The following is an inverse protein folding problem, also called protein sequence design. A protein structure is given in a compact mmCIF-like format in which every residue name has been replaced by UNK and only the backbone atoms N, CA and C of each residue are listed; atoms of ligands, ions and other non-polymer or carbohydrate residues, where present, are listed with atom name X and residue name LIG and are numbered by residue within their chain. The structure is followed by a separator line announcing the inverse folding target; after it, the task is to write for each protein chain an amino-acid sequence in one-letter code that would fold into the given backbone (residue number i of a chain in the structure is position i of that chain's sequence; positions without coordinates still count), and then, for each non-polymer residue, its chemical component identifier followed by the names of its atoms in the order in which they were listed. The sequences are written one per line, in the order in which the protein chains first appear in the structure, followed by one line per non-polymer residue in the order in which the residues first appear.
data_IF_174458412420
#
_entry.id   IF_174458412420
#
_cell.length_a   1.000
_cell.length_b   1.000
_cell.length_c   1.000
_cell.angle_alpha   90.00
_cell.angle_beta   90.00
_cell.angle_gamma   90.00
#
_symmetry.space_group_name_H-M   'P 1'
#
loop_
_entity.id
_entity.type
_entity.pdbx_description
1 polymer ?
#
# COMPACT_ATOMS: atom_id res chain seq x y z
N UNK A 1 26.62 -9.22 19.79
CA UNK A 1 25.68 -7.75 20.09
C UNK A 1 25.69 -6.56 18.94
N UNK A 2 27.55 -6.84 18.61
CA UNK A 2 27.67 -5.76 17.30
C UNK A 2 27.15 -5.79 16.27
N UNK A 3 27.10 -7.12 15.92
CA UNK A 3 27.57 -7.60 14.26
C UNK A 3 25.79 -7.60 13.87
N UNK A 4 24.78 -7.51 14.92
CA UNK A 4 23.36 -7.09 14.74
C UNK A 4 23.37 -5.86 14.22
N UNK A 5 23.44 -4.98 14.95
CA UNK A 5 24.08 -3.31 14.42
C UNK A 5 24.06 -3.38 13.37
N UNK A 6 25.44 -3.98 13.10
CA UNK A 6 26.11 -3.64 11.86
C UNK A 6 25.58 -4.08 10.50
N UNK A 7 24.57 -5.29 10.61
CA UNK A 7 23.67 -5.68 10.00
C UNK A 7 22.42 -4.74 9.73
N UNK A 8 22.11 -4.44 10.93
CA UNK A 8 20.80 -2.99 11.13
C UNK A 8 21.06 -2.17 10.21
N UNK A 9 21.93 -1.20 9.89
CA UNK A 9 22.56 -0.46 9.54
C UNK A 9 23.04 -0.88 7.91
N UNK A 10 23.44 -1.90 7.37
CA UNK A 10 23.17 -2.56 5.41
C UNK A 10 22.19 -2.47 5.16
N UNK A 11 21.02 -3.30 6.23
CA UNK A 11 20.16 -3.42 5.25
C UNK A 11 19.43 -2.19 5.10
N UNK A 12 19.21 -1.50 6.39
CA UNK A 12 18.76 0.22 5.97
C UNK A 12 19.22 1.47 5.26
N UNK A 13 20.45 0.86 4.55
CA UNK A 13 21.15 1.53 3.77
C UNK A 13 21.10 1.13 1.90
N UNK A 14 20.66 -0.05 1.76
CA UNK A 14 20.20 -0.76 0.70
C UNK A 14 18.81 -0.58 0.15
N UNK A 15 17.59 -0.77 1.35
CA UNK A 15 16.57 -0.44 0.80
C UNK A 15 15.80 0.95 0.79
N UNK A 16 16.91 1.59 1.50
CA UNK A 16 15.86 3.48 1.52
C UNK A 16 17.11 4.19 0.17
N UNK A 17 18.12 4.06 -0.75
CA UNK A 17 18.29 3.70 -1.78
C UNK A 17 17.82 3.87 -3.45
N UNK A 18 16.76 2.61 -3.06
CA UNK A 18 15.88 1.83 -4.40
C UNK A 18 14.98 2.33 -4.41
N UNK A 19 14.24 2.70 -3.50
CA UNK A 19 12.69 3.22 -3.40
C UNK A 19 12.39 4.83 -2.85
N UNK A 20 13.35 5.56 -3.17
CA UNK A 20 13.09 7.08 -2.73
C UNK A 20 13.40 7.62 -4.29
N UNK A 21 13.30 7.50 -5.42
CA UNK A 21 12.78 8.21 -6.35
C UNK A 21 11.23 8.36 -6.54
N UNK A 22 10.79 9.51 -5.74
CA UNK A 22 9.62 9.98 -6.22
C UNK A 22 9.32 10.16 -8.07
N UNK A 23 8.36 10.14 -8.23
CA UNK A 23 8.23 10.29 -9.87
C UNK A 23 8.08 11.94 -10.11
N UNK A 24 9.13 12.29 -9.96
CA UNK A 24 8.98 13.86 -9.73
C UNK A 24 8.39 14.27 -11.49
N UNK A 25 6.77 14.44 -11.63
CA UNK A 25 6.78 15.36 -12.57
C UNK A 25 7.32 16.53 -12.43
N UNK A 26 7.69 17.53 -13.22
CA UNK A 26 7.83 18.45 -13.27
C UNK A 26 8.27 19.07 -15.23
N UNK A 27 7.50 19.37 -15.68
CA UNK A 27 7.95 20.19 -17.25
C UNK A 27 8.80 20.99 -17.59
N UNK A 28 9.21 20.68 -19.00
CA UNK A 28 9.98 21.72 -19.72
C UNK A 28 11.26 22.30 -19.44
N UNK A 29 11.95 21.86 -20.90
CA UNK A 29 12.91 23.03 -21.38
C UNK A 29 13.02 22.12 -22.40
N UNK A 30 13.28 23.14 -23.35
CA UNK A 30 13.27 23.27 -25.26
C UNK A 30 15.08 22.51 -25.66
N UNK A 31 14.72 21.96 -26.70
CA UNK A 31 15.79 22.45 -27.44
C UNK A 31 15.70 21.70 -28.96
N UNK A 32 15.77 21.74 -30.52
CA UNK A 32 15.64 22.47 -31.32
C UNK A 32 16.57 21.80 -31.65
N UNK A 33 16.45 20.64 -33.01
CA UNK A 33 16.42 20.64 -34.18
C UNK A 33 16.78 19.41 -35.44
N UNK A 34 16.20 19.32 -36.60
CA UNK A 34 16.63 18.82 -37.71
C UNK A 34 15.72 17.35 -38.09
N UNK A 35 14.74 17.46 -39.23
CA UNK A 35 13.82 16.56 -39.66
C UNK A 35 14.58 14.72 -40.03
N UNK A 36 13.51 14.08 -40.75
CA UNK A 36 13.09 13.17 -40.34
C UNK A 36 13.47 11.95 -41.28
N UNK A 37 14.16 10.87 -40.72
CA UNK A 37 14.41 9.06 -41.31
C UNK A 37 13.55 8.51 -40.26
N UNK A 38 13.26 7.56 -41.33
CA UNK A 38 12.17 6.46 -40.50
C UNK A 38 13.12 5.40 -40.03
N UNK A 39 12.49 4.16 -39.13
CA UNK A 39 12.45 2.64 -38.61
C UNK A 39 13.27 2.48 -37.59
N UNK A 40 12.78 2.58 -36.51
CA UNK A 40 12.91 0.95 -36.17
C UNK A 40 12.05 1.02 -34.74
N UNK A 41 10.77 0.26 -34.54
CA UNK A 41 10.06 0.17 -33.34
C UNK A 41 10.61 -1.28 -32.58
N UNK A 42 10.88 -0.36 -31.75
CA UNK A 42 11.26 -0.97 -30.47
C UNK A 42 10.54 -0.91 -29.07
N UNK A 43 9.58 -1.72 -28.70
CA UNK A 43 9.21 -1.21 -27.87
C UNK A 43 9.89 -1.61 -26.81
N UNK A 44 10.17 0.11 -25.98
CA UNK A 44 10.87 0.49 -25.14
C UNK A 44 10.83 -0.68 -23.54
N UNK A 45 11.12 -1.70 -23.28
CA UNK A 45 10.73 -2.04 -21.89
C UNK A 45 11.07 -1.40 -20.81
N UNK A 46 9.60 -0.93 -20.31
CA UNK A 46 9.38 0.14 -19.32
C UNK A 46 10.70 0.06 -17.76
N UNK A 47 10.87 1.16 -18.11
CA UNK A 47 11.99 1.58 -16.89
C UNK A 47 11.35 0.48 -15.43
N UNK A 48 10.32 0.61 -15.51
CA UNK A 48 10.09 -0.27 -13.73
C UNK A 48 9.77 -1.73 -13.97
N UNK A 49 10.57 -2.43 -14.87
CA UNK A 49 10.37 -3.51 -14.88
C UNK A 49 11.55 -4.25 -13.66
N UNK A 50 12.59 -3.80 -13.69
CA UNK A 50 13.92 -4.48 -13.60
C UNK A 50 13.90 -3.99 -11.74
N UNK A 51 13.41 -2.84 -11.66
CA UNK A 51 13.14 -2.75 -10.03
C UNK A 51 12.29 -3.81 -9.39
N UNK A 52 10.94 -3.98 -10.29
CA UNK A 52 9.91 -4.79 -9.68
C UNK A 52 10.93 -6.40 -9.23
N UNK A 53 11.40 -6.66 -10.29
CA UNK A 53 11.92 -8.53 -10.43
C UNK A 53 12.95 -8.02 -9.13
N UNK A 54 13.71 -7.32 -8.96
CA UNK A 54 14.92 -7.48 -7.97
C UNK A 54 13.85 -7.39 -6.20
N UNK A 55 12.94 -6.56 -6.73
CA UNK A 55 11.82 -6.73 -5.44
C UNK A 55 11.45 -7.88 -4.83
N UNK A 56 11.27 -8.70 -6.34
CA UNK A 56 10.84 -9.77 -6.30
C UNK A 56 11.56 -11.27 -5.42
N UNK A 57 13.34 -10.76 -6.00
CA UNK A 57 13.72 -11.81 -6.18
C UNK A 57 14.56 -11.96 -4.20
N UNK A 58 14.82 -10.35 -4.36
CA UNK A 58 15.45 -10.03 -2.79
C UNK A 58 13.72 -10.48 -1.58
N UNK A 59 13.09 -10.41 -2.15
CA UNK A 59 11.70 -11.01 -1.39
C UNK A 59 11.93 -12.50 -0.76
N UNK A 60 12.34 -13.53 -1.93
CA UNK A 60 12.41 -14.60 -1.64
C UNK A 60 13.53 -15.36 -1.28
N UNK A 61 14.68 -14.35 -1.34
CA UNK A 61 15.81 -14.96 -0.61
C UNK A 61 16.02 -14.55 0.32
N UNK A 62 15.75 -13.29 0.83
CA UNK A 62 15.46 -13.33 2.37
C UNK A 62 14.53 -14.25 3.21
N UNK A 63 13.37 -13.97 2.60
CA UNK A 63 12.82 -15.07 3.34
C UNK A 63 13.40 -16.90 3.62
N UNK A 64 14.56 -16.67 2.91
CA UNK A 64 15.58 -18.06 2.62
C UNK A 64 16.39 -17.92 3.95
N UNK A 65 16.56 -17.08 4.14
CA UNK A 65 17.95 -16.53 5.29
C UNK A 65 17.11 -16.07 6.10
N UNK A 66 16.01 -15.88 6.56
CA UNK A 66 15.51 -15.25 7.86
C UNK A 66 14.40 -16.10 8.57
N UNK A 67 14.45 -17.48 8.01
CA UNK A 67 13.28 -18.35 8.27
C UNK A 67 13.62 -19.38 9.23
N UNK A 68 15.29 -19.26 9.89
CA UNK A 68 15.79 -20.70 10.88
C UNK A 68 15.92 -19.63 12.20
N UNK A 69 15.46 -18.46 12.53
CA UNK A 69 15.04 -18.22 14.29
C UNK A 69 13.95 -17.32 14.03
N UNK A 70 13.05 -17.59 14.88
CA UNK A 70 11.54 -17.08 15.62
C UNK A 70 12.10 -15.32 15.21
N UNK A 71 12.96 -14.83 15.70
CA UNK A 71 12.98 -13.82 16.46
C UNK A 71 13.73 -13.07 14.79
N UNK A 72 14.45 -13.82 14.43
CA UNK A 72 14.51 -13.36 12.78
C UNK A 72 13.42 -12.76 11.83
N UNK A 73 12.67 -14.18 11.88
CA UNK A 73 11.14 -14.23 11.07
C UNK A 73 10.46 -12.94 11.95
N UNK A 74 10.41 -13.23 12.88
CA UNK A 74 9.41 -12.15 13.47
C UNK A 74 9.50 -10.41 13.00
N UNK A 75 10.76 -10.41 13.04
CA UNK A 75 11.77 -8.96 12.85
C UNK A 75 11.19 -9.10 10.97
N UNK A 76 11.81 -9.65 10.47
CA UNK A 76 11.85 -9.56 8.89
C UNK A 76 10.15 -9.50 8.40
N UNK A 77 9.15 -9.87 9.07
CA UNK A 77 7.90 -9.99 8.86
C UNK A 77 7.70 -8.22 9.15
N UNK A 78 7.90 -7.80 10.73
CA UNK A 78 7.56 -6.25 11.05
C UNK A 78 8.35 -5.63 9.83
N UNK A 79 9.47 -5.50 9.46
CA UNK A 79 9.82 -4.69 8.41
C UNK A 79 9.23 -4.77 6.79
N UNK A 80 8.75 -6.45 6.17
CA UNK A 80 8.06 -5.97 4.99
C UNK A 80 6.38 -5.38 5.57
N UNK A 81 5.80 -5.68 6.46
CA UNK A 81 4.65 -4.94 6.84
C UNK A 81 5.05 -3.28 6.85
N UNK A 82 6.13 -2.91 7.62
CA UNK A 82 6.49 -1.63 7.65
C UNK A 82 6.48 -1.06 6.22
N UNK A 83 7.30 -1.34 5.52
CA UNK A 83 7.67 -1.11 4.01
C UNK A 83 6.58 -1.29 3.06
N UNK A 84 5.43 -2.24 3.22
CA UNK A 84 4.16 -2.11 2.36
C UNK A 84 3.17 -1.31 2.98
N UNK A 85 3.27 -1.67 4.18
CA UNK A 85 2.62 0.07 4.40
C UNK A 85 3.14 1.29 4.37
N UNK A 86 4.21 2.10 4.27
CA UNK A 86 4.59 2.98 3.31
C UNK A 86 4.63 3.14 2.03
N UNK A 87 4.73 2.24 0.87
CA UNK A 87 4.39 2.02 -0.45
C UNK A 87 2.83 2.53 -0.60
N UNK A 88 2.04 2.12 0.61
CA UNK A 88 0.93 1.87 0.34
C UNK A 88 0.64 3.68 0.65
N UNK A 89 0.69 4.33 1.71
CA UNK A 89 0.91 5.54 1.48
C UNK A 89 1.10 6.22 0.85
N UNK A 90 2.07 5.92 -0.02
CA UNK A 90 2.44 7.07 -0.87
C UNK A 90 1.53 6.99 -2.71
N UNK A 91 0.91 5.22 -2.33
CA UNK A 91 0.20 5.04 -3.84
C UNK A 91 -0.91 6.41 -3.95
N UNK A 92 -1.40 6.77 -4.89
CA UNK A 92 -2.47 7.52 -5.25
C UNK A 92 -3.71 6.80 -5.19
N UNK A 93 -4.98 7.02 -4.80
CA UNK A 93 -6.20 6.56 -4.72
C UNK A 93 -6.61 5.53 -6.03
N UNK A 94 -6.80 5.82 -6.93
CA UNK A 94 -6.79 5.10 -8.17
C UNK A 94 -6.47 4.02 -8.40
N UNK A 95 -4.71 3.98 -8.16
CA UNK A 95 -4.08 2.43 -7.96
C UNK A 95 -3.92 1.50 -6.77
N UNK A 96 -4.46 2.38 -5.72
CA UNK A 96 -5.18 0.96 -4.56
C UNK A 96 -6.46 0.97 -5.09
N UNK A 97 -7.30 1.41 -5.75
CA UNK A 97 -8.69 0.78 -6.01
C UNK A 97 -8.41 -0.34 -7.25
N UNK A 98 -7.36 -0.15 -8.16
CA UNK A 98 -6.89 -1.44 -8.89
C UNK A 98 -6.31 -2.24 -7.87
N UNK A 99 -5.76 -1.89 -7.06
CA UNK A 99 -4.80 -3.14 -6.61
C UNK A 99 -6.00 -3.97 -5.49
N UNK A 100 -6.95 -3.00 -4.74
CA UNK A 100 -7.62 -4.08 -4.13
C UNK A 100 -8.55 -4.67 -5.42
N UNK A 101 -8.61 -4.44 -6.46
CA UNK A 101 -9.31 -5.23 -7.61
C UNK A 101 -8.64 -6.36 -7.74
N UNK A 102 -7.54 -6.10 -8.08
CA UNK A 102 -6.99 -6.97 -8.91
C UNK A 102 -6.61 -8.14 -7.51
N UNK A 103 -6.76 -8.05 -6.44
CA UNK A 103 -6.35 -9.03 -5.26
C UNK A 103 -7.37 -9.77 -4.99
N UNK A 104 -8.03 -9.73 -5.97
CA UNK A 104 -9.85 -10.61 -5.69
C UNK A 104 -10.65 -10.14 -4.36
N UNK A 105 -9.87 -8.84 -3.38
CA UNK A 105 -10.89 -8.98 -2.29
C UNK A 105 -12.60 -7.99 -2.64
N UNK A 106 -12.93 -7.85 -2.10
CA UNK A 106 -14.22 -7.77 -1.76
C UNK A 106 -14.87 -6.11 -1.32
N UNK A 107 -14.06 -5.47 -1.75
CA UNK A 107 -13.99 -3.82 -1.35
C UNK A 107 -14.68 -3.42 -2.31
N UNK A 108 -16.22 -2.88 -1.93
CA UNK A 108 -17.10 -2.27 -2.24
C UNK A 108 -16.88 -0.64 -2.13
N UNK A 109 -16.79 0.14 -3.27
CA UNK A 109 -16.81 1.42 -2.83
C UNK A 109 -18.32 2.28 -2.86
N UNK A 110 -18.56 2.89 -1.72
CA UNK A 110 -20.04 3.08 -0.94
C UNK A 110 -19.85 4.30 -1.80
N UNK A 111 -21.27 4.87 -2.13
CA UNK A 111 -21.74 5.55 -2.85
C UNK A 111 -21.83 6.93 -1.67
N UNK A 112 -21.60 8.29 -2.81
CA UNK A 112 -21.70 9.63 -1.95
C UNK A 112 -23.25 9.48 -0.66
N UNK A 113 -23.85 9.27 -1.45
CA UNK A 113 -25.31 8.80 -0.67
C UNK A 113 -25.53 8.13 0.13
N UNK A 114 -25.08 7.02 -0.06
CA UNK A 114 -24.99 5.85 1.38
C UNK A 114 -24.16 6.41 2.36
N UNK A 115 -22.90 7.10 1.59
CA UNK A 115 -21.74 7.28 2.93
C UNK A 115 -22.74 8.71 3.85
N UNK A 116 -23.18 9.86 2.93
CA UNK A 116 -23.67 10.78 3.84
C UNK A 116 -24.65 10.63 4.91
N UNK A 117 -25.25 9.04 4.58
CA UNK A 117 -26.80 8.87 5.68
C UNK A 117 -26.10 8.43 6.83
N UNK A 118 -24.85 7.85 6.51
CA UNK A 118 -24.39 6.80 7.88
C UNK A 118 -22.83 7.67 8.32
N UNK A 119 -23.02 9.03 8.01
CA UNK A 119 -21.62 9.45 8.85
C UNK A 119 -21.45 9.64 9.90
N UNK A 120 -22.54 9.61 10.67
CA UNK A 120 -22.54 10.38 12.47
C UNK A 120 -22.24 8.87 12.55
N UNK A 121 -22.78 7.55 12.18
CA UNK A 121 -22.64 6.27 12.27
C UNK A 121 -20.95 5.83 12.57
N UNK A 122 -20.29 6.18 10.79
CA UNK A 122 -19.24 5.72 10.78
C UNK A 122 -17.89 6.69 11.56
N UNK A 123 -18.90 7.87 11.85
CA UNK A 123 -17.38 8.61 12.55
C UNK A 123 -17.40 8.35 14.25
N UNK A 124 -18.72 8.03 14.54
CA UNK A 124 -18.52 7.21 16.24
C UNK A 124 -17.97 6.37 16.32
N UNK A 125 -17.76 5.32 15.06
CA UNK A 125 -16.92 4.04 15.35
C UNK A 125 -15.84 3.96 15.01
N UNK A 126 -15.06 5.37 14.45
CA UNK A 126 -14.13 5.10 13.43
C UNK A 126 -13.20 6.35 14.33
N UNK A 127 -12.49 6.22 15.05
CA UNK A 127 -11.07 6.95 16.15
C UNK A 127 -10.34 7.53 14.91
N UNK A 128 -9.86 6.41 13.94
CA UNK A 128 -9.19 7.36 12.94
C UNK A 128 -9.62 8.46 11.93
N UNK A 129 -10.68 8.96 12.00
CA UNK A 129 -11.55 9.54 11.09
C UNK A 129 -11.37 11.07 12.07
N UNK A 130 -11.13 11.24 13.79
CA UNK A 130 -10.99 12.49 14.09
C UNK A 130 -9.89 13.57 13.75
N UNK A 131 -10.87 14.86 13.18
CA UNK A 131 -9.79 15.48 12.53
C UNK A 131 -9.81 16.16 11.47
N UNK A 132 -10.32 14.40 10.25
CA UNK A 132 -10.22 14.74 9.06
C UNK A 132 -11.67 15.27 8.43
N UNK A 133 -11.22 16.12 7.52
CA UNK A 133 -12.40 16.41 6.21
C UNK A 133 -13.07 15.42 5.99
N UNK A 134 -14.28 15.23 6.00
CA UNK A 134 -15.47 13.69 5.68
C UNK A 134 -15.29 13.63 4.07
N UNK A 135 -15.81 14.78 3.41
CA UNK A 135 -15.35 14.68 2.32
C UNK A 135 -14.68 14.37 1.09
N UNK A 136 -13.26 14.54 2.06
CA UNK A 136 -12.08 14.00 1.36
C UNK A 136 -11.55 11.87 1.42
N UNK A 137 -12.50 11.74 2.41
CA UNK A 137 -12.11 10.40 3.23
C UNK A 137 -13.26 9.27 1.93
N UNK A 138 -12.33 8.39 1.20
CA UNK A 138 -13.22 7.35 1.14
C UNK A 138 -13.98 6.46 1.39
N UNK A 139 -14.70 5.62 1.91
CA UNK A 139 -15.20 4.49 2.35
C UNK A 139 -15.64 3.46 1.55
N UNK A 140 -14.91 2.21 2.11
CA UNK A 140 -15.79 1.18 1.75
C UNK A 140 -15.87 -0.13 2.02
N UNK A 141 -17.49 -0.79 1.62
CA UNK A 141 -18.12 -1.80 2.46
C UNK A 141 -17.66 -3.18 1.97
N UNK A 142 -17.63 -3.58 3.24
CA UNK A 142 -16.95 -5.43 2.58
C UNK A 142 -17.17 -6.11 4.01
N UNK A 143 -17.62 -7.55 3.39
CA UNK A 143 -17.60 -8.67 4.37
C UNK A 143 -17.55 -8.19 5.95
N UNK A 144 -18.48 -8.37 6.74
CA UNK A 144 -17.91 -8.68 8.69
C UNK A 144 -16.60 -9.74 8.39
N UNK A 145 -16.86 -10.79 8.26
CA UNK A 145 -15.71 -11.90 7.64
C UNK A 145 -14.09 -11.53 7.65
N UNK A 146 -14.43 -10.09 6.61
CA UNK A 146 -12.73 -9.73 6.09
C UNK A 146 -12.02 -8.46 7.36
N UNK A 147 -13.14 -8.22 7.99
CA UNK A 147 -12.94 -6.88 9.09
C UNK A 147 -12.87 -7.18 10.53
N UNK A 148 -12.36 -8.78 10.92
CA UNK A 148 -12.35 -9.06 11.91
C UNK A 148 -11.72 -8.54 13.14
N UNK A 149 -10.72 -7.80 12.30
CA UNK A 149 -9.72 -7.21 13.53
C UNK A 149 -10.10 -5.61 13.81
N UNK A 150 -10.34 -5.05 12.69
CA UNK A 150 -11.36 -3.77 13.20
C UNK A 150 -12.52 -3.98 13.52
N UNK A 151 -13.61 -4.77 13.79
CA UNK A 151 -14.65 -4.90 14.38
C UNK A 151 -14.08 -5.09 15.98
N UNK A 152 -13.30 -6.33 16.29
CA UNK A 152 -13.22 -6.74 17.69
C UNK A 152 -12.90 -5.53 18.19
N UNK A 153 -12.40 -4.51 17.78
CA UNK A 153 -11.97 -3.24 18.86
C UNK A 153 -13.09 -2.42 18.38
N UNK A 154 -14.11 -2.26 17.89
CA UNK A 154 -15.45 -1.26 17.87
C UNK A 154 -14.78 -0.32 16.76
N UNK A 155 -13.86 -0.22 16.00
CA UNK A 155 -13.03 0.47 15.32
C UNK A 155 -13.61 1.20 14.11
N UNK A 156 -15.05 -0.01 13.52
CA UNK A 156 -15.65 0.29 12.27
C UNK A 156 -17.16 -0.22 12.34
N UNK A 157 -17.83 0.59 11.73
CA UNK A 157 -19.45 0.37 11.75
C UNK A 157 -19.79 -1.13 10.98
N UNK A 158 -20.90 -1.45 11.56
CA UNK A 158 -21.04 -2.61 11.03
C UNK A 158 -22.71 -2.59 11.02
N UNK A 159 -23.51 -3.11 9.71
CA UNK A 159 -24.62 -2.74 9.10
C UNK A 159 -25.22 -4.49 8.51
N UNK A 160 -26.43 -5.17 8.77
CA UNK A 160 -26.72 -6.20 7.79
C UNK A 160 -25.67 -7.23 7.01
N UNK A 161 -24.51 -7.45 7.97
CA UNK A 161 -23.15 -8.25 7.79
C UNK A 161 -22.53 -7.90 6.74
N UNK A 162 -22.43 -6.42 7.04
CA UNK A 162 -21.25 -5.30 6.12
C UNK A 162 -20.69 -4.13 7.24
N UNK A 163 -19.50 -3.96 7.12
CA UNK A 163 -18.22 -3.08 7.80
C UNK A 163 -17.99 -2.39 6.50
N UNK A 164 -18.26 -1.01 7.58
CA UNK A 164 -18.05 0.10 6.84
C UNK A 164 -16.69 0.73 7.21
N UNK A 165 -15.55 0.46 6.14
CA UNK A 165 -13.97 0.55 6.68
C UNK A 165 -13.68 2.19 5.98
N UNK A 166 -12.82 3.28 6.05
CA UNK A 166 -12.02 4.21 5.82
C UNK A 166 -10.47 3.76 5.36
N UNK A 167 -10.51 4.20 4.01
CA UNK A 167 -9.33 3.88 3.32
C UNK A 167 -8.06 3.87 4.40
N UNK A 168 -7.99 4.62 5.09
CA UNK A 168 -7.17 4.51 6.55
C UNK A 168 -6.84 3.24 6.87
N UNK A 169 -8.17 2.90 7.13
CA UNK A 169 -7.90 1.11 7.95
C UNK A 169 -8.16 0.07 7.43
N UNK A 170 -8.42 0.26 6.12
CA UNK A 170 -8.07 -0.99 4.85
C UNK A 170 -6.29 -1.25 5.15
N UNK A 171 -5.86 -0.25 4.87
CA UNK A 171 -4.63 -1.04 4.83
C UNK A 171 -3.76 -1.86 5.98
N UNK A 172 -4.48 -1.16 7.38
CA UNK A 172 -4.50 -2.54 8.70
C UNK A 172 -5.10 -3.97 8.46
N UNK A 173 -6.18 -3.72 7.51
CA UNK A 173 -6.91 -5.47 7.06
C UNK A 173 -6.15 -6.05 5.63
N UNK A 174 -5.55 -5.22 5.18
CA UNK A 174 -4.33 -5.84 3.78
C UNK A 174 -3.19 -6.18 4.73
N UNK A 175 -2.69 -5.19 5.57
CA UNK A 175 -1.51 -5.96 6.49
C UNK A 175 -1.62 -7.57 7.06
N UNK A 176 -2.93 -7.10 7.74
CA UNK A 176 -3.45 -8.83 8.28
C UNK A 176 -3.03 -9.71 7.56
N UNK A 177 -3.53 -9.95 6.29
CA UNK A 177 -3.40 -11.02 5.32
C UNK A 177 -2.12 -11.42 5.16
N UNK A 178 -1.19 -10.16 4.71
CA UNK A 178 0.39 -10.41 4.39
C UNK A 178 1.14 -11.17 5.32
#
# INVERSE_FOLDING_TARGET
MESALHFYLGVKFMHMHCCIRPCSAHGGQKRTKDSPGAVASATEPSDEYEPRRRYHISHFTLRLKYCQYEDLRRWFIQQEMDLLRFRFNILPKDKVQNFLKDNHLHFEAVSDEEKSLREQDITASSPSLSGVKWESVSVYKIPFADALDLSRGRKVYLEDDLAYVPLKDIVAIILNEF
#
